data_IF_853795030510
#
_entry.id   IF_853795030510
#
_cell.length_a   1.000
_cell.length_b   1.000
_cell.length_c   1.000
_cell.angle_alpha   90.00
_cell.angle_beta   90.00
_cell.angle_gamma   90.00
#
_symmetry.space_group_name_H-M   'P 1'
#
loop_
_entity.id
_entity.type
_entity.pdbx_description
1 polymer ?
#
# COMPACT_ATOMS: atom_id res chain seq x y z
N UNK A 1 18.77 -6.25 -9.59
CA UNK A 1 17.60 -7.19 -9.29
C UNK A 1 16.20 -6.60 -9.39
N UNK A 2 15.75 -6.45 -10.66
CA UNK A 2 14.46 -5.55 -10.81
C UNK A 2 13.17 -5.97 -10.92
N UNK A 3 13.10 -7.57 -10.16
CA UNK A 3 11.86 -7.95 -10.21
C UNK A 3 11.09 -8.03 -8.67
N UNK A 4 11.35 -7.55 -7.82
CA UNK A 4 10.54 -7.26 -6.47
C UNK A 4 10.55 -6.56 -5.77
N UNK A 5 11.02 -5.26 -6.44
CA UNK A 5 10.37 -3.94 -6.33
C UNK A 5 9.26 -3.94 -7.15
N UNK A 6 9.18 -4.15 -8.40
CA UNK A 6 8.26 -4.33 -9.11
C UNK A 6 6.73 -4.96 -8.32
N UNK A 7 6.88 -5.86 -8.02
CA UNK A 7 6.11 -6.66 -7.05
C UNK A 7 5.45 -5.92 -5.69
N UNK A 8 6.30 -5.04 -5.32
CA UNK A 8 5.41 -4.73 -3.93
C UNK A 8 4.25 -3.34 -4.47
N UNK A 9 4.88 -2.42 -5.26
CA UNK A 9 4.10 -1.42 -5.77
C UNK A 9 2.90 -1.57 -7.09
N UNK A 10 3.14 -2.79 -7.37
CA UNK A 10 2.21 -3.13 -8.61
C UNK A 10 0.53 -3.32 -8.37
N UNK A 11 0.29 -3.80 -6.77
CA UNK A 11 -0.83 -3.90 -6.53
C UNK A 11 -1.13 -2.56 -6.38
N UNK A 12 -0.41 -1.52 -5.99
CA UNK A 12 -1.18 -0.46 -5.65
C UNK A 12 -1.10 0.13 -6.92
N UNK A 13 -0.82 -0.06 -7.81
CA UNK A 13 -0.86 0.75 -9.35
C UNK A 13 -2.07 0.02 -10.05
N UNK A 14 -2.31 -1.56 -9.53
CA UNK A 14 -3.46 -1.82 -10.53
C UNK A 14 -4.65 -1.58 -9.34
N UNK A 15 -4.53 -1.15 -8.48
CA UNK A 15 -5.70 -0.79 -7.87
C UNK A 15 -6.27 0.86 -7.94
N UNK A 16 -5.21 1.69 -8.54
CA UNK A 16 -5.55 2.93 -9.11
C UNK A 16 -6.08 2.62 -10.06
N UNK A 17 -5.25 2.38 -11.21
CA UNK A 17 -5.99 2.01 -12.29
C UNK A 17 -7.37 1.74 -12.15
N UNK A 18 -7.59 0.62 -11.84
CA UNK A 18 -8.79 -0.22 -11.67
C UNK A 18 -10.41 1.17 -11.41
N UNK A 19 -9.86 1.84 -10.03
CA UNK A 19 -10.41 3.24 -9.56
C UNK A 19 -10.18 3.84 -10.82
N UNK A 20 -9.67 4.48 -11.78
CA UNK A 20 -9.78 5.36 -12.51
C UNK A 20 -10.24 4.53 -13.96
N UNK A 21 -10.44 3.29 -14.38
CA UNK A 21 -10.99 2.73 -15.14
C UNK A 21 -12.25 2.90 -14.89
N UNK A 22 -12.86 2.07 -13.78
CA UNK A 22 -14.27 1.90 -13.46
C UNK A 22 -15.24 2.52 -12.58
N UNK A 23 -14.31 3.85 -11.48
CA UNK A 23 -14.99 4.66 -10.57
C UNK A 23 -15.31 3.64 -9.44
N UNK A 24 -15.38 2.09 -9.45
CA UNK A 24 -15.37 1.45 -8.64
C UNK A 24 -13.95 0.24 -7.73
N UNK A 25 -14.90 -0.10 -6.49
CA UNK A 25 -13.55 -1.24 -5.71
C UNK A 25 -14.00 -2.43 -6.00
N UNK A 26 -13.59 -3.68 -6.37
CA UNK A 26 -13.78 -5.04 -5.51
C UNK A 26 -14.14 -4.64 -4.25
N UNK A 27 -15.14 -5.37 -3.97
CA UNK A 27 -15.43 -5.43 -2.71
C UNK A 27 -16.19 -6.98 -2.22
N UNK A 28 -15.75 -7.08 -1.04
CA UNK A 28 -16.32 -8.68 -0.70
C UNK A 28 -17.90 -8.64 -0.33
N UNK A 29 -18.56 -10.07 0.60
CA UNK A 29 -19.99 -10.14 0.17
C UNK A 29 -20.74 -8.92 1.17
N UNK A 30 -20.16 -8.35 2.23
CA UNK A 30 -20.30 -7.24 3.13
C UNK A 30 -20.23 -5.81 2.19
N UNK A 31 -19.48 -5.89 1.22
CA UNK A 31 -19.52 -4.65 0.57
C UNK A 31 -18.13 -3.52 1.30
N UNK A 32 -17.16 -4.12 1.77
CA UNK A 32 -15.85 -4.16 2.32
C UNK A 32 -14.83 -4.37 1.13
N UNK A 33 -14.44 -2.82 0.69
CA UNK A 33 -13.23 -2.82 -0.50
C UNK A 33 -12.07 -3.94 -0.04
N UNK A 34 -11.90 -4.94 -0.69
CA UNK A 34 -10.37 -6.14 -0.85
C UNK A 34 -9.74 -6.37 -2.32
N UNK A 35 -8.48 -5.96 -1.89
CA UNK A 35 -8.13 -6.66 -2.99
C UNK A 35 -7.59 -8.16 -3.54
N UNK A 36 -7.78 -8.29 -4.18
CA UNK A 36 -7.34 -10.25 -4.64
C UNK A 36 -5.80 -10.14 -5.43
N UNK A 37 -5.26 -10.95 -4.75
CA UNK A 37 -3.84 -11.01 -5.48
C UNK A 37 -3.79 -12.53 -6.41
N UNK A 38 -2.57 -12.51 -7.20
CA UNK A 38 -2.76 -13.72 -8.39
C UNK A 38 -2.80 -14.79 -8.77
N UNK A 39 -3.39 -15.42 -6.47
CA UNK A 39 -3.51 -16.33 -6.48
C UNK A 39 -4.99 -16.57 -5.90
N UNK A 40 -5.79 -15.55 -5.86
CA UNK A 40 -6.82 -15.42 -5.69
C UNK A 40 -7.26 -15.44 -4.15
N UNK A 41 -6.45 -14.96 -3.47
CA UNK A 41 -6.51 -14.42 -1.86
C UNK A 41 -6.88 -13.29 -2.18
N UNK A 42 -8.17 -13.32 -0.54
CA UNK A 42 -8.45 -11.64 -0.71
C UNK A 42 -8.11 -11.07 0.80
N UNK A 43 -7.75 -9.75 0.59
CA UNK A 43 -6.58 -9.19 1.52
C UNK A 43 -7.67 -8.13 1.53
N UNK A 44 -8.07 -7.19 3.10
CA UNK A 44 -8.63 -6.13 3.70
C UNK A 44 -7.90 -5.11 2.53
N UNK A 45 -8.48 -4.31 1.59
CA UNK A 45 -7.90 -3.36 0.95
C UNK A 45 -7.06 -2.09 1.94
N UNK A 46 -7.51 -1.97 2.91
CA UNK A 46 -7.02 -1.16 3.86
C UNK A 46 -5.83 -1.41 4.36
N UNK A 47 -5.59 -2.65 4.93
CA UNK A 47 -4.92 -3.53 5.29
C UNK A 47 -3.60 -3.53 4.96
N UNK A 48 -3.85 -4.00 3.34
CA UNK A 48 -2.56 -3.66 2.19
C UNK A 48 -2.03 -2.56 1.91
N UNK A 49 -2.51 -1.63 1.87
CA UNK A 49 -2.13 -0.40 1.43
C UNK A 49 -1.09 0.51 2.63
N UNK A 50 -1.73 0.18 4.20
CA UNK A 50 -1.30 0.52 5.57
C UNK A 50 0.32 -0.26 5.78
N UNK A 51 0.18 -1.43 5.27
CA UNK A 51 1.09 -2.74 5.28
C UNK A 51 1.91 -1.77 4.37
N UNK A 52 1.83 -1.20 3.30
CA UNK A 52 2.85 -0.87 2.59
C UNK A 52 3.06 0.43 3.36
N UNK A 53 2.53 1.21 3.70
CA UNK A 53 2.77 2.67 3.96
C UNK A 53 3.71 2.46 5.91
N UNK A 54 3.47 1.78 6.21
CA UNK A 54 4.24 1.39 6.88
C UNK A 54 6.02 0.64 6.86
N UNK A 55 5.54 -0.11 5.75
CA UNK A 55 6.99 -0.67 4.93
C UNK A 55 7.37 0.80 5.01
N UNK A 56 7.44 1.90 3.71
CA UNK A 56 7.79 2.70 3.79
C UNK A 56 8.10 3.91 4.41
N UNK A 57 7.43 3.86 5.58
CA UNK A 57 7.89 4.53 6.77
C UNK A 57 9.05 3.96 7.66
N UNK A 58 9.58 2.59 7.75
CA UNK A 58 10.48 2.03 8.55
C UNK A 58 11.56 2.27 7.64
N UNK A 59 11.54 1.67 6.31
CA UNK A 59 12.76 2.52 5.68
C UNK A 59 12.50 4.17 5.28
N UNK A 60 12.38 4.69 5.54
CA UNK A 60 12.41 5.73 5.76
C UNK A 60 13.60 6.31 7.27
N UNK A 61 12.79 5.85 7.82
CA UNK A 61 13.43 5.52 9.36
C UNK A 61 14.66 5.31 9.20
N UNK A 62 15.10 3.45 8.58
CA UNK A 62 16.47 3.09 8.45
C UNK A 62 17.22 4.03 7.85
N UNK A 63 17.06 5.07 6.50
CA UNK A 63 17.83 5.45 5.42
C UNK A 63 17.81 6.89 5.57
N UNK A 64 17.06 7.80 6.80
CA UNK A 64 17.01 8.95 7.08
C UNK A 64 16.26 9.94 6.04
N UNK A 65 15.51 9.37 5.50
CA UNK A 65 15.15 9.93 4.19
C UNK A 65 13.78 10.29 4.91
N UNK A 66 13.27 11.27 3.80
CA UNK A 66 11.56 11.82 3.57
C UNK A 66 10.84 10.79 2.41
N UNK A 67 9.43 10.68 2.44
CA UNK A 67 8.79 10.12 1.17
C UNK A 67 7.94 10.74 1.46
N UNK A 68 6.79 11.28 0.15
CA UNK A 68 5.22 11.85 0.27
C UNK A 68 4.50 10.91 0.71
N UNK A 69 4.08 10.01 2.06
CA UNK A 69 3.47 9.03 2.32
C UNK A 69 1.92 9.48 2.62
N UNK A 70 1.78 10.90 3.29
CA UNK A 70 0.73 11.57 3.26
C UNK A 70 -0.54 10.99 2.45
N UNK A 71 -0.47 11.19 0.80
CA UNK A 71 -1.46 11.00 -0.05
C UNK A 71 -1.92 9.14 0.08
N UNK A 72 -1.20 8.38 0.49
CA UNK A 72 -1.16 7.34 0.93
C UNK A 72 -2.31 6.78 2.60
N UNK A 73 -1.63 7.91 3.51
CA UNK A 73 -2.60 7.29 4.47
C UNK A 73 -3.77 8.16 4.39
N UNK A 74 -4.39 9.38 3.54
CA UNK A 74 -5.44 9.86 3.15
C UNK A 74 -6.24 8.51 2.29
N UNK A 75 -5.74 8.14 1.80
CA UNK A 75 -6.39 6.86 1.41
C UNK A 75 -6.78 6.00 2.03
N UNK A 76 -5.99 5.10 2.78
CA UNK A 76 -6.14 4.31 3.80
C UNK A 76 -7.49 4.80 4.51
N UNK A 77 -7.25 5.71 4.93
CA UNK A 77 -8.29 6.54 5.41
C UNK A 77 -9.70 6.37 5.24
N UNK A 78 -9.68 7.00 3.82
CA UNK A 78 -10.82 7.36 2.72
C UNK A 78 -11.95 5.79 2.67
N UNK A 79 -11.07 5.07 2.49
CA UNK A 79 -11.31 3.30 2.84
C UNK A 79 -11.73 2.96 3.80
N UNK A 80 -11.47 3.15 4.96
CA UNK A 80 -11.72 2.67 6.29
C UNK A 80 -13.21 3.14 6.80
N UNK A 81 -12.96 4.58 6.85
CA UNK A 81 -14.23 5.44 6.49
C UNK A 81 -14.93 5.44 5.77
N UNK A 82 -15.08 4.72 4.92
CA UNK A 82 -16.36 4.60 3.13
C UNK A 82 -16.22 5.93 2.80
N UNK A 83 -15.22 6.81 2.98
CA UNK A 83 -15.32 8.15 2.10
C UNK A 83 -15.61 8.12 0.62
N UNK A 84 -15.72 9.20 0.30
CA UNK A 84 -15.75 9.20 -1.45
C UNK A 84 -14.07 9.23 -1.65
N UNK A 85 -13.69 8.83 -2.64
CA UNK A 85 -12.09 8.87 -3.33
C UNK A 85 -12.64 10.29 -4.47
N UNK A 86 -11.79 11.40 -4.54
CA UNK A 86 -11.86 11.95 -5.67
C UNK A 86 -10.74 12.36 -6.74
N UNK A 87 -10.90 12.54 -7.57
CA UNK A 87 -10.02 12.41 -9.19
C UNK A 87 -9.02 12.96 -8.15
N UNK A 88 -8.83 14.31 -7.24
CA UNK A 88 -7.84 15.04 -6.87
C UNK A 88 -6.75 13.78 -5.89
N UNK A 89 -8.12 12.86 -4.89
CA UNK A 89 -6.71 11.74 -4.14
C UNK A 89 -6.18 11.16 -5.01
N UNK A 90 -6.79 10.69 -6.02
CA UNK A 90 -6.14 10.03 -6.93
C UNK A 90 -4.84 10.60 -7.57
N UNK A 91 -4.61 11.51 -7.96
CA UNK A 91 -3.59 12.51 -8.54
C UNK A 91 -2.96 12.74 -7.40
N UNK A 92 -2.70 12.46 -6.43
CA UNK A 92 -2.13 13.09 -5.31
C UNK A 92 -1.30 11.93 -5.29
N UNK A 93 -1.58 10.71 -4.91
CA UNK A 93 -0.98 9.37 -5.23
C UNK A 93 -0.15 9.11 -6.23
N UNK A 94 -0.59 9.47 -7.54
CA UNK A 94 0.09 9.36 -8.80
C UNK A 94 1.42 9.96 -8.39
N UNK A 95 1.64 11.29 -7.81
CA UNK A 95 2.73 12.01 -7.60
C UNK A 95 3.51 12.18 -6.69
N UNK A 96 3.28 10.93 -6.10
CA UNK A 96 3.76 10.49 -4.82
C UNK A 96 4.88 9.08 -5.38
N UNK A 97 3.82 8.43 -6.42
CA UNK A 97 4.99 6.93 -7.33
C UNK A 97 5.86 6.89 -7.16
N UNK A 98 6.65 8.03 -8.27
CA UNK A 98 8.02 8.21 -8.46
C UNK A 98 8.73 8.39 -7.71
N UNK A 99 8.98 8.88 -6.38
CA UNK A 99 9.04 8.35 -5.44
C UNK A 99 9.47 7.29 -4.52
N UNK A 100 8.36 6.72 -4.28
CA UNK A 100 8.29 5.88 -3.59
C UNK A 100 8.84 4.50 -4.96
N UNK A 101 8.98 4.89 -6.44
CA UNK A 101 9.30 3.26 -6.67
C UNK A 101 11.10 3.77 -6.96
N UNK A 102 11.80 5.23 -6.83
CA UNK A 102 12.76 5.18 -6.69
C UNK A 102 13.52 4.68 -4.81
N UNK A 103 12.67 5.23 -4.14
CA UNK A 103 12.86 3.97 -3.13
C UNK A 103 13.01 2.24 -3.02
N UNK A 104 11.94 2.36 -3.53
CA UNK A 104 11.59 0.80 -3.67
C UNK A 104 12.72 0.02 -4.15
N UNK A 105 13.71 0.80 -5.50
CA UNK A 105 14.50 0.50 -6.31
C UNK A 105 15.97 0.35 -5.64
N UNK A 106 15.73 1.29 -4.92
CA UNK A 106 16.99 1.55 -3.66
C UNK A 106 17.43 0.24 -2.46
N UNK A 107 15.43 0.13 -2.41
CA UNK A 107 15.57 -1.09 -1.31
C UNK A 107 16.75 -2.63 -1.52
N UNK A 108 17.40 -2.95 -0.61
CA UNK A 108 18.22 -4.16 -0.87
C UNK A 108 16.96 -5.56 -0.76
N UNK A 109 17.43 -6.62 -1.39
CA UNK A 109 16.21 -7.89 -1.28
C UNK A 109 16.61 -8.37 0.14
N UNK A 110 17.45 -7.67 0.99
CA UNK A 110 17.49 -8.42 2.35
C UNK A 110 16.92 -7.25 3.10
N UNK A 111 17.27 -5.92 2.96
CA UNK A 111 16.19 -5.10 3.63
C UNK A 111 14.67 -5.16 3.79
N UNK A 112 14.28 -5.26 2.32
CA UNK A 112 13.01 -5.82 1.73
C UNK A 112 12.41 -6.64 2.33
N UNK A 113 12.93 -7.63 2.69
CA UNK A 113 12.43 -9.38 3.62
C UNK A 113 12.31 -8.36 5.23
N UNK A 114 13.26 -7.95 5.48
CA UNK A 114 13.80 -7.47 6.98
C UNK A 114 12.37 -7.05 7.47
N UNK A 115 11.45 -5.68 6.85
CA UNK A 115 11.00 -4.86 6.51
C UNK A 115 9.80 -5.70 6.37
N UNK A 116 9.36 -6.25 5.40
CA UNK A 116 8.57 -7.07 5.30
C UNK A 116 8.12 -8.01 6.46
N UNK A 117 8.89 -8.47 7.22
CA UNK A 117 9.05 -9.55 7.68
C UNK A 117 8.32 -8.81 9.50
N UNK A 118 9.14 -7.42 9.57
CA UNK A 118 8.88 -6.65 10.49
C UNK A 118 7.19 -6.35 10.61
N UNK A 119 6.97 -5.82 9.14
CA UNK A 119 5.80 -5.13 8.79
C UNK A 119 4.90 -6.60 9.73
N UNK A 120 4.86 -7.68 9.21
CA UNK A 120 4.18 -8.77 9.84
C UNK A 120 3.79 -8.83 10.97
N UNK A 121 4.93 -9.25 12.02
CA UNK A 121 5.23 -9.18 12.88
C UNK A 121 4.69 -7.95 14.02
N UNK A 122 4.36 -6.72 13.62
CA UNK A 122 3.82 -5.55 14.16
C UNK A 122 2.17 -5.69 13.90
N UNK A 123 1.80 -5.90 12.77
CA UNK A 123 0.33 -6.12 12.17
C UNK A 123 -0.12 -7.24 12.88
N UNK A 124 0.62 -8.89 13.34
CA UNK A 124 0.43 -9.66 14.27
C UNK A 124 0.28 -9.47 15.55
N UNK A 125 1.06 -8.58 16.29
CA UNK A 125 0.72 -7.70 17.28
C UNK A 125 0.28 -7.16 17.88
N UNK A 126 -0.41 -6.12 16.61
CA UNK A 126 -1.84 -4.88 16.74
C UNK A 126 -3.12 -6.00 16.91
N UNK A 127 -2.98 -7.34 15.79
CA UNK A 127 -4.24 -8.14 16.21
C UNK A 127 -4.26 -9.05 17.26
N UNK A 128 -3.38 -9.12 18.52
CA UNK A 128 -3.69 -9.70 19.23
C UNK A 128 -3.85 -8.91 20.53
N UNK A 129 -3.88 -7.36 20.39
CA UNK A 129 -4.17 -6.28 21.40
C UNK A 129 -5.11 -5.76 21.27
N UNK A 130 -6.22 -6.51 20.01
CA UNK A 130 -7.51 -5.81 19.95
C UNK A 130 -8.60 -6.88 20.90
#
# INVERSE_FOLDING_TARGET
>A
MLVKTELTLRPLEDIIEHIEKHGTLPVDERGDPVYIDQHGNFYPLWGVIDGLVTTFEMWCTRHKQTLPLSPLRTFVAALHYAMPLTAYNLQDIKNAMPHLRAAARSMDPDDAKDLVTQTQIKAELEAKDQ
#
